data_IF_577045796698
#
_entry.id   IF_577045796698
#
_cell.length_a   1.000
_cell.length_b   1.000
_cell.length_c   1.000
_cell.angle_alpha   90.00
_cell.angle_beta   90.00
_cell.angle_gamma   90.00
#
_symmetry.space_group_name_H-M   'P 1'
#
loop_
_entity.id
_entity.type
_entity.pdbx_description
1 polymer ?
#
# COMPACT_ATOMS: atom_id res chain seq x y z
N UNK A 1 -52.40 34.29 -8.50
CA UNK A 1 -52.79 33.24 -10.14
C UNK A 1 -51.88 31.95 -10.36
N UNK A 2 -52.05 30.86 -10.35
CA UNK A 2 -50.81 29.55 -9.69
C UNK A 2 -50.10 29.51 -11.22
N UNK A 3 -49.22 28.72 -10.90
CA UNK A 3 -48.74 27.63 -9.79
C UNK A 3 -47.62 26.50 -10.78
N UNK A 4 -46.82 25.91 -9.88
CA UNK A 4 -45.36 25.35 -10.69
C UNK A 4 -45.12 24.18 -9.90
N UNK A 5 -46.07 23.04 -9.59
CA UNK A 5 -45.11 21.69 -9.38
C UNK A 5 -44.18 21.51 -8.56
N UNK A 6 -43.93 20.96 -7.38
CA UNK A 6 -43.28 20.48 -6.48
C UNK A 6 -42.98 18.93 -7.28
N UNK A 7 -41.62 18.79 -7.27
CA UNK A 7 -41.07 17.59 -7.97
C UNK A 7 -40.92 16.45 -6.94
N UNK A 8 -41.85 15.75 -6.30
CA UNK A 8 -41.94 14.06 -5.38
C UNK A 8 -40.67 13.81 -6.27
N UNK A 9 -39.20 13.24 -5.41
CA UNK A 9 -38.35 12.63 -5.62
C UNK A 9 -38.34 11.42 -4.86
N UNK A 10 -39.28 10.42 -5.03
CA UNK A 10 -39.11 9.30 -4.77
C UNK A 10 -37.74 8.51 -4.10
N UNK A 11 -37.55 8.35 -2.71
CA UNK A 11 -36.41 7.37 -2.61
C UNK A 11 -37.06 5.95 -2.81
N UNK A 12 -35.67 5.71 -3.91
CA UNK A 12 -35.70 3.94 -4.31
C UNK A 12 -34.98 2.65 -3.02
N UNK A 13 -35.40 1.40 -3.14
CA UNK A 13 -35.54 0.65 -2.30
C UNK A 13 -34.19 0.65 -2.51
N UNK A 14 -33.18 0.11 -1.67
CA UNK A 14 -32.05 -0.47 -1.01
C UNK A 14 -31.88 -1.57 -1.31
N UNK A 15 -30.94 -2.22 -1.65
CA UNK A 15 -30.63 -3.54 -1.55
C UNK A 15 -29.87 -4.30 -0.27
N UNK A 16 -31.34 -5.35 0.27
CA UNK A 16 -30.72 -6.43 1.27
C UNK A 16 -29.96 -7.20 0.54
N UNK A 17 -27.88 -7.49 0.74
CA UNK A 17 -27.18 -8.56 0.67
C UNK A 17 -26.66 -9.01 1.60
N UNK A 18 -27.45 -10.17 2.20
CA UNK A 18 -27.29 -11.70 2.13
C UNK A 18 -25.27 -11.27 3.32
N UNK A 19 -25.69 -12.05 4.34
CA UNK A 19 -24.61 -12.29 5.43
C UNK A 19 -24.60 -13.77 4.86
N UNK A 20 -23.37 -13.98 4.28
CA UNK A 20 -23.06 -15.79 4.59
C UNK A 20 -21.68 -15.58 5.52
N UNK A 21 -21.75 -16.56 6.11
CA UNK A 21 -20.78 -17.26 7.19
C UNK A 21 -20.45 -18.45 6.32
N UNK A 22 -19.00 -17.89 6.74
CA UNK A 22 -18.01 -19.43 6.56
C UNK A 22 -16.77 -19.46 7.42
N UNK A 23 -16.83 -19.93 8.75
CA UNK A 23 -15.72 -20.29 9.48
C UNK A 23 -15.07 -21.51 8.71
N UNK A 24 -13.77 -21.65 8.82
CA UNK A 24 -12.88 -22.98 8.47
C UNK A 24 -11.67 -22.61 9.11
N UNK A 25 -11.81 -22.89 10.93
CA UNK A 25 -11.14 -24.20 11.32
C UNK A 25 -10.07 -24.84 10.77
N UNK A 26 -8.77 -25.20 11.09
CA UNK A 26 -7.77 -26.00 11.75
C UNK A 26 -6.61 -26.21 10.52
N UNK A 27 -5.61 -25.73 10.50
CA UNK A 27 -4.27 -27.06 11.29
C UNK A 27 -2.96 -26.55 11.43
N UNK A 28 -2.60 -26.90 12.38
CA UNK A 28 -1.66 -26.54 13.52
C UNK A 28 -0.43 -28.04 13.10
N UNK A 29 0.75 -27.16 12.56
CA UNK A 29 1.69 -28.91 12.18
C UNK A 29 2.63 -28.66 12.59
N UNK A 30 3.37 -29.64 12.94
CA UNK A 30 4.61 -29.71 14.27
C UNK A 30 5.50 -29.18 14.08
N UNK A 31 6.24 -29.07 14.91
CA UNK A 31 8.12 -28.99 15.06
C UNK A 31 8.70 -29.79 14.45
N UNK A 32 9.83 -29.52 13.75
CA UNK A 32 11.47 -30.92 14.20
C UNK A 32 12.05 -29.75 14.82
N UNK A 33 13.17 -30.13 15.80
CA UNK A 33 14.09 -29.95 15.70
C UNK A 33 14.97 -30.84 15.62
N UNK A 34 16.14 -30.04 14.97
CA UNK A 34 17.19 -30.71 14.52
C UNK A 34 18.49 -30.19 15.49
N UNK A 35 19.17 -30.88 16.18
CA UNK A 35 20.62 -31.07 17.04
C UNK A 35 21.40 -32.20 16.36
N UNK A 36 22.26 -31.35 15.52
CA UNK A 36 23.27 -32.13 14.63
C UNK A 36 24.52 -31.68 15.57
N UNK A 37 24.88 -32.12 16.66
CA UNK A 37 26.26 -31.91 16.97
C UNK A 37 27.40 -32.44 16.37
N UNK A 38 28.30 -31.91 15.88
CA UNK A 38 29.25 -32.66 15.00
C UNK A 38 30.81 -31.70 14.98
N UNK A 39 31.64 -32.64 15.04
CA UNK A 39 32.80 -32.31 15.71
C UNK A 39 33.53 -31.02 14.59
N UNK A 40 34.37 -30.37 15.85
CA UNK A 40 35.92 -29.54 15.50
C UNK A 40 36.68 -30.07 13.96
N UNK A 41 37.65 -29.39 13.42
CA UNK A 41 38.17 -29.26 12.35
C UNK A 41 38.85 -27.88 11.95
N UNK A 42 39.72 -27.30 13.29
CA UNK A 42 41.01 -26.09 12.74
C UNK A 42 41.66 -27.11 12.27
N UNK A 43 42.87 -26.53 11.70
CA UNK A 43 42.90 -25.00 10.90
C UNK A 43 43.37 -24.79 9.35
N UNK A 44 43.31 -23.97 8.89
CA UNK A 44 44.53 -23.55 8.02
C UNK A 44 44.45 -21.93 7.44
N UNK A 45 45.33 -20.84 8.32
CA UNK A 45 45.03 -19.53 7.72
C UNK A 45 45.77 -19.43 6.20
N UNK A 46 44.12 -18.83 5.82
CA UNK A 46 44.77 -18.08 3.97
C UNK A 46 44.20 -16.49 4.46
N UNK A 47 44.67 -15.83 4.83
CA UNK A 47 44.66 -14.41 4.96
C UNK A 47 44.78 -14.28 3.97
N UNK A 48 43.36 -13.96 3.04
CA UNK A 48 42.75 -13.12 1.84
C UNK A 48 42.40 -11.79 2.37
N UNK A 49 42.57 -10.99 2.37
CA UNK A 49 41.82 -9.41 2.45
C UNK A 49 40.83 -9.45 1.47
N UNK A 50 39.82 -10.28 1.83
CA UNK A 50 38.41 -9.63 1.11
C UNK A 50 38.10 -7.93 1.32
N UNK A 51 38.88 -7.00 0.64
CA UNK A 51 38.14 -6.09 0.80
C UNK A 51 36.48 -6.06 0.76
N UNK A 52 36.00 -6.51 1.96
CA UNK A 52 34.49 -6.23 2.17
C UNK A 52 34.47 -4.62 1.84
N UNK A 53 34.01 -4.34 0.80
CA UNK A 53 33.43 -2.94 0.17
C UNK A 53 31.83 -2.87 0.70
N UNK A 54 31.47 -2.29 1.45
CA UNK A 54 30.45 -0.99 1.32
C UNK A 54 28.74 -1.95 1.86
N UNK A 55 28.84 -2.06 2.82
CA UNK A 55 27.53 -1.73 3.17
C UNK A 55 26.46 -2.28 2.90
N UNK A 56 26.01 -3.68 2.38
CA UNK A 56 24.88 -4.28 2.27
C UNK A 56 23.67 -4.31 3.29
N UNK A 57 22.97 -3.25 3.52
CA UNK A 57 21.80 -3.49 4.51
C UNK A 57 20.68 -3.67 4.21
N UNK A 58 21.09 -5.30 4.72
CA UNK A 58 19.93 -6.30 3.58
C UNK A 58 18.29 -5.73 3.85
N UNK A 59 17.58 -4.70 2.58
CA UNK A 59 16.36 -4.81 2.69
C UNK A 59 15.44 -5.89 3.42
N UNK A 60 14.72 -5.82 4.17
CA UNK A 60 14.37 -6.57 5.09
C UNK A 60 12.65 -6.67 4.14
N UNK A 61 12.41 -5.63 3.54
CA UNK A 61 11.69 -5.70 2.54
C UNK A 61 11.11 -6.75 1.67
N UNK A 62 9.87 -7.27 1.86
CA UNK A 62 9.56 -8.72 0.52
C UNK A 62 9.38 -8.11 -1.01
N UNK A 63 8.79 -7.04 -0.95
CA UNK A 63 8.63 -6.37 -2.32
C UNK A 63 9.46 -4.81 -2.33
N UNK A 64 9.92 -4.43 -3.43
CA UNK A 64 10.97 -3.45 -3.84
C UNK A 64 9.46 -2.32 -4.19
N UNK A 65 10.60 -1.15 -3.69
CA UNK A 65 9.45 0.19 -4.45
C UNK A 65 10.31 1.25 -5.45
N UNK A 66 9.42 1.58 -5.99
CA UNK A 66 9.53 2.62 -6.97
C UNK A 66 9.14 3.83 -6.31
N UNK A 67 9.90 4.62 -6.58
CA UNK A 67 9.54 6.10 -6.32
C UNK A 67 9.72 6.73 -7.90
N UNK A 68 8.20 7.05 -7.30
CA UNK A 68 7.38 8.09 -8.77
C UNK A 68 6.24 8.72 -8.01
N UNK A 69 6.54 9.85 -8.58
CA UNK A 69 5.31 11.11 -8.53
C UNK A 69 4.18 10.69 -9.49
N UNK A 70 3.31 10.39 -8.85
CA UNK A 70 1.78 10.26 -9.35
C UNK A 70 0.16 10.90 -9.15
N UNK A 71 -0.31 11.39 -9.79
CA UNK A 71 -1.45 12.20 -9.19
C UNK A 71 -2.23 11.14 -9.03
N UNK A 72 -3.24 10.86 -7.82
CA UNK A 72 -4.30 10.07 -7.10
C UNK A 72 -5.09 10.62 -6.89
N UNK A 73 -6.63 10.48 -7.05
CA UNK A 73 -7.69 11.12 -6.03
C UNK A 73 -8.00 9.91 -4.80
N UNK A 74 -8.70 10.40 -3.97
CA UNK A 74 -8.85 9.27 -2.75
C UNK A 74 -10.14 9.17 -1.82
N UNK A 75 -11.27 8.59 -1.95
CA UNK A 75 -12.34 8.50 -0.85
C UNK A 75 -12.07 8.19 0.02
N UNK A 76 -12.34 8.85 1.56
CA UNK A 76 -12.43 8.25 2.87
C UNK A 76 -13.86 8.63 3.44
N UNK A 77 -14.45 8.16 4.15
CA UNK A 77 -15.68 8.14 5.10
C UNK A 77 -16.04 9.35 3.94
N UNK A 78 -16.43 9.28 3.03
CA UNK A 78 -17.58 9.38 1.63
C UNK A 78 -17.00 10.91 1.22
N UNK A 79 -15.29 11.60 1.81
CA UNK A 79 -14.94 12.84 1.32
C UNK A 79 -14.27 12.07 0.50
N UNK A 80 -13.75 13.14 -1.01
CA UNK A 80 -13.22 13.22 -1.82
C UNK A 80 -11.90 14.04 -1.26
N UNK A 81 -10.96 13.67 -1.85
CA UNK A 81 -9.37 14.30 -1.85
C UNK A 81 -8.21 13.97 -2.63
N UNK A 82 -7.67 14.91 -2.57
CA UNK A 82 -6.75 14.60 -3.40
C UNK A 82 -5.11 14.70 -2.81
N UNK A 83 -4.40 13.94 -3.96
CA UNK A 83 -2.68 13.85 -3.32
C UNK A 83 -1.82 13.45 -4.77
N UNK A 84 -0.56 12.85 -4.18
CA UNK A 84 0.54 12.41 -5.05
C UNK A 84 0.58 11.05 -4.41
N UNK A 85 1.21 10.15 -5.39
CA UNK A 85 1.55 8.78 -4.89
C UNK A 85 3.22 9.03 -5.21
N UNK A 86 4.02 8.93 -4.07
CA UNK A 86 5.27 8.90 -3.97
C UNK A 86 6.33 7.93 -3.99
N UNK A 87 5.85 6.26 -3.36
CA UNK A 87 6.27 5.33 -3.01
C UNK A 87 5.01 4.21 -3.31
N UNK A 88 5.28 3.32 -5.06
CA UNK A 88 4.60 2.12 -5.10
C UNK A 88 5.35 0.77 -4.52
N UNK A 89 4.30 -0.06 -4.67
CA UNK A 89 4.95 -1.06 -4.50
C UNK A 89 3.50 -2.47 -4.69
N UNK A 90 3.57 -3.87 -5.00
CA UNK A 90 2.89 -4.27 -5.37
C UNK A 90 1.68 -4.53 -4.09
N UNK A 91 2.74 -4.26 -2.62
CA UNK A 91 1.27 -4.67 -1.52
C UNK A 91 0.91 -3.39 -1.00
N UNK A 92 1.62 -2.07 -1.65
CA UNK A 92 1.12 -0.81 -1.17
C UNK A 92 1.88 0.66 -1.63
N UNK A 93 1.33 1.04 -1.07
CA UNK A 93 1.89 2.92 -2.27
C UNK A 93 1.69 3.81 -0.66
N UNK A 94 2.29 4.60 -0.90
CA UNK A 94 2.19 6.12 0.16
C UNK A 94 1.91 7.39 -0.86
N UNK A 95 0.51 8.01 -0.23
CA UNK A 95 0.57 8.78 -0.79
C UNK A 95 0.34 10.51 0.23
N UNK A 96 1.35 11.34 -0.19
CA UNK A 96 1.88 12.79 -0.02
C UNK A 96 -0.09 13.21 -0.19
N UNK A 97 -0.94 13.82 0.98
CA UNK A 97 -1.60 14.34 0.94
C UNK A 97 -1.97 15.45 2.34
N UNK A 98 -3.06 16.55 1.93
CA UNK A 98 -2.96 17.22 2.79
C UNK A 98 -4.17 16.99 4.20
N UNK A 99 -5.14 16.00 4.03
CA UNK A 99 -6.35 15.18 4.68
C UNK A 99 -5.79 13.72 4.80
N UNK A 100 -5.76 13.89 6.37
CA UNK A 100 -5.38 12.65 6.97
C UNK A 100 -6.13 11.56 7.55
N UNK A 101 -6.53 10.52 6.63
CA UNK A 101 -7.61 9.75 7.30
C UNK A 101 -7.25 8.63 8.63
N UNK A 102 -7.80 8.49 9.50
CA UNK A 102 -7.71 7.51 10.50
C UNK A 102 -6.60 6.10 10.20
N UNK A 103 -5.46 5.70 11.04
CA UNK A 103 -5.00 4.39 10.86
C UNK A 103 -6.57 3.37 10.32
N UNK A 104 -6.06 2.55 9.70
CA UNK A 104 -7.21 1.15 9.68
C UNK A 104 -8.59 1.63 8.50
N UNK A 105 -8.75 2.91 8.71
CA UNK A 105 -9.73 3.03 7.56
C UNK A 105 -9.47 2.45 6.11
N UNK A 106 -10.36 2.49 5.60
CA UNK A 106 -10.78 2.25 3.80
C UNK A 106 -10.53 3.11 3.26
N UNK A 107 -10.07 2.92 2.16
CA UNK A 107 -10.01 4.00 1.50
C UNK A 107 -10.04 3.67 -0.49
N UNK A 108 -10.43 3.99 -0.98
CA UNK A 108 -10.82 3.84 -2.35
C UNK A 108 -9.58 4.86 -3.11
N UNK A 109 -8.87 4.62 -4.02
CA UNK A 109 -7.92 5.46 -4.76
C UNK A 109 -7.72 4.89 -5.96
N UNK A 110 -7.83 6.17 -7.05
CA UNK A 110 -8.26 6.48 -8.22
C UNK A 110 -6.92 6.83 -8.60
N UNK A 111 -5.41 6.37 -9.56
CA UNK A 111 -4.72 6.69 -10.02
C UNK A 111 -4.85 7.32 -11.44
N UNK A 112 -3.90 8.23 -11.31
CA UNK A 112 -4.02 8.99 -12.81
C UNK A 112 -2.81 9.16 -13.31
N UNK A 113 -2.42 7.97 -14.27
CA UNK A 113 -1.34 8.30 -14.84
C UNK A 113 -1.51 9.09 -16.80
N UNK A 114 -0.47 9.58 -17.36
CA UNK A 114 -0.79 10.17 -18.28
C UNK A 114 -0.59 8.94 -19.40
N UNK A 115 -1.35 9.09 -20.05
CA UNK A 115 -2.18 8.09 -21.36
C UNK A 115 -2.48 6.33 -21.11
N UNK A 116 -3.06 6.55 -19.54
CA UNK A 116 -3.24 5.22 -19.12
C UNK A 116 -4.95 5.36 -19.11
N UNK A 117 -5.63 4.43 -18.56
CA UNK A 117 -6.88 4.37 -17.93
C UNK A 117 -6.97 4.42 -16.70
N UNK A 118 -7.80 5.21 -15.71
CA UNK A 118 -7.72 5.59 -14.31
C UNK A 118 -8.02 4.27 -13.53
N UNK A 119 -6.62 4.19 -12.81
CA UNK A 119 -6.75 2.73 -12.41
C UNK A 119 -7.06 3.08 -10.66
N UNK A 120 -7.98 1.92 -10.54
CA UNK A 120 -9.15 2.53 -8.90
C UNK A 120 -8.60 1.00 -8.19
N UNK A 121 -8.11 1.23 -7.11
CA UNK A 121 -7.55 0.61 -5.92
C UNK A 121 -7.78 0.57 -4.89
N UNK A 122 -8.63 -0.36 -3.94
CA UNK A 122 -8.86 -0.45 -2.85
C UNK A 122 -8.03 -0.14 -1.83
N UNK A 123 -8.06 -0.17 -0.29
CA UNK A 123 -7.02 -0.75 0.49
C UNK A 123 -7.82 -0.32 1.69
N UNK A 124 -6.33 0.01 2.79
CA UNK A 124 -6.30 -0.08 4.33
C UNK A 124 -5.16 1.04 4.53
N UNK A 125 -5.27 2.33 5.42
CA UNK A 125 -5.04 3.13 6.21
C UNK A 125 -3.76 2.16 6.98
N UNK A 126 -2.23 1.93 6.37
CA UNK A 126 -2.21 0.91 7.58
C UNK A 126 -0.36 2.04 8.24
N UNK A 127 -0.92 3.25 8.07
CA UNK A 127 0.03 4.40 8.56
C UNK A 127 -0.04 5.15 8.03
N UNK A 128 0.16 6.97 9.43
CA UNK A 128 0.14 7.94 9.07
C UNK A 128 0.93 8.29 9.16
N UNK A 129 2.41 9.41 8.25
CA UNK A 129 3.29 9.99 8.99
C UNK A 129 3.19 11.70 9.20
N UNK A 130 2.75 12.08 10.72
CA UNK A 130 2.69 12.99 10.84
C UNK A 130 4.00 14.18 10.59
N UNK A 131 3.84 15.72 9.88
CA UNK A 131 4.64 15.62 9.94
C UNK A 131 5.22 17.09 11.06
N UNK A 132 6.55 16.57 11.77
CA UNK A 132 6.97 17.49 12.80
C UNK A 132 7.05 19.01 12.74
N UNK A 133 6.30 19.85 13.82
CA UNK A 133 6.46 21.22 13.39
C UNK A 133 7.73 22.24 12.49
N UNK A 134 8.76 21.47 13.14
CA UNK A 134 10.17 22.29 12.64
C UNK A 134 10.66 21.53 11.32
N UNK A 135 9.60 20.91 11.01
CA UNK A 135 10.11 20.40 9.39
C UNK A 135 8.99 20.38 8.55
N UNK A 136 8.51 21.80 8.65
CA UNK A 136 7.14 21.85 7.86
C UNK A 136 7.95 22.32 5.97
N UNK A 137 8.97 22.84 5.88
CA UNK A 137 9.64 23.11 4.87
C UNK A 137 9.66 21.68 3.67
N UNK A 138 10.09 20.93 4.44
CA UNK A 138 11.26 19.56 4.01
C UNK A 138 9.89 18.26 3.40
N UNK A 139 9.67 18.16 4.28
CA UNK A 139 8.77 16.98 3.77
C UNK A 139 7.31 16.64 4.22
N UNK A 140 6.30 16.76 2.63
CA UNK A 140 5.01 16.91 3.12
C UNK A 140 4.54 15.44 4.13
N UNK A 141 3.15 15.57 4.68
CA UNK A 141 2.95 14.76 5.39
C UNK A 141 2.36 13.55 4.34
N UNK A 142 1.65 12.65 5.38
CA UNK A 142 1.38 11.41 4.14
C UNK A 142 1.00 10.75 4.58
N UNK A 143 0.28 9.47 3.98
CA UNK A 143 -0.39 7.83 4.64
C UNK A 143 0.09 6.82 3.37
N UNK A 144 0.21 5.78 4.35
CA UNK A 144 0.89 4.42 3.69
C UNK A 144 -0.55 3.76 4.02
N UNK A 145 -0.83 3.30 2.29
CA UNK A 145 -1.72 2.56 2.18
C UNK A 145 -1.21 1.27 1.68
N UNK A 146 -2.40 0.05 2.60
CA UNK A 146 -2.13 -1.34 2.29
C UNK A 146 -3.50 -1.68 1.15
N UNK A 147 -2.64 -2.50 -0.07
CA UNK A 147 -3.65 -2.75 -0.86
C UNK A 147 -4.43 -3.78 -0.56
N UNK A 148 -5.78 -3.84 -0.60
CA UNK A 148 -6.85 -4.78 -0.18
C UNK A 148 -7.30 -6.10 -1.98
N UNK A 149 -7.74 -4.94 -3.13
CA UNK A 149 -8.40 -5.62 -3.85
C UNK A 149 -7.10 -4.54 -5.02
N UNK A 150 -6.85 -4.74 -6.18
CA UNK A 150 -6.40 -3.78 -6.96
C UNK A 150 -6.52 -5.05 -8.34
N UNK A 151 -6.64 -3.60 -9.87
CA UNK A 151 -7.05 -4.70 -10.72
C UNK A 151 -5.72 -4.80 -11.59
N UNK A 152 -5.64 -5.52 -12.65
CA UNK A 152 -4.45 -6.04 -13.39
C UNK A 152 -3.70 -5.14 -13.86
N UNK A 153 -4.64 -3.53 -14.34
CA UNK A 153 -3.51 -3.05 -14.28
C UNK A 153 -2.37 -2.51 -13.60
N UNK A 154 -2.99 -1.96 -12.04
CA UNK A 154 -2.15 -1.72 -11.61
C UNK A 154 -0.57 -2.73 -10.98
N UNK A 155 -0.61 -3.63 -11.30
CA UNK A 155 0.44 -4.18 -11.53
C UNK A 155 1.49 -4.41 -12.75
N UNK A 156 0.51 -3.84 -13.79
CA UNK A 156 1.52 -3.92 -15.10
C UNK A 156 2.21 -2.26 -14.88
N UNK A 157 1.45 -1.27 -14.23
CA UNK A 157 1.75 -0.12 -14.07
C UNK A 157 3.16 -0.42 -13.20
N UNK A 158 3.44 -1.19 -11.84
CA UNK A 158 4.46 -1.61 -11.35
C UNK A 158 5.55 -1.70 -12.46
N UNK A 159 5.06 -3.13 -13.12
CA UNK A 159 6.19 -3.79 -13.85
C UNK A 159 6.93 -3.02 -15.20
N UNK A 160 6.25 -1.75 -15.46
CA UNK A 160 6.82 -0.72 -16.66
C UNK A 160 7.51 -0.05 -15.47
N UNK A 161 7.42 0.41 -14.43
CA UNK A 161 8.42 0.84 -13.54
C UNK A 161 9.92 0.16 -12.96
N UNK A 162 9.58 -1.24 -13.12
CA UNK A 162 10.82 -2.20 -13.03
C UNK A 162 11.57 -1.57 -14.48
N UNK A 163 11.27 -1.61 -15.57
CA UNK A 163 11.72 -1.83 -16.62
C UNK A 163 12.93 -0.47 -17.27
N UNK A 164 12.06 0.89 -16.56
CA UNK A 164 12.42 2.66 -16.58
C UNK A 164 13.52 2.64 -15.79
N UNK A 165 14.02 1.38 -15.07
CA UNK A 165 15.35 1.84 -13.95
C UNK A 165 16.39 0.98 -14.03
#
# INVERSE_FOLDING_TARGET
MPGGIAGDCAPGPSPLISSSRAALVIAHTTLRSNCGLGDLKSPQAFSDKTEVTDDEKKDQRQYRRHTRRLSCGFRVAGSDNRGFITNISARGFFIQARNHPEPGGEVVVTIEDKGSDPIVVTGTVARMRKRHRSMSNIEQPGIGILVNTAPESYYQLILEFEQKN
#
